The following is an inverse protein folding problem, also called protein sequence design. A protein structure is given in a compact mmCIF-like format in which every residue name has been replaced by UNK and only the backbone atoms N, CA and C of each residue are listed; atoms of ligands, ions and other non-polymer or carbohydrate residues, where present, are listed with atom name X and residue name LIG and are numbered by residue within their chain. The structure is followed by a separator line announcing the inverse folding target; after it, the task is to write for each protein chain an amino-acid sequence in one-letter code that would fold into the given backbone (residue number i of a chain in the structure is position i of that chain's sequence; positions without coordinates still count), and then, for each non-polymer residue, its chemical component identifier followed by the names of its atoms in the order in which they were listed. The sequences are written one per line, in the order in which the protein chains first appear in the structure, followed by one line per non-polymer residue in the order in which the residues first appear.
data_IF_961934857018
#
_entry.id   IF_961934857018
#
_cell.length_a   1.000
_cell.length_b   1.000
_cell.length_c   1.000
_cell.angle_alpha   90.00
_cell.angle_beta   90.00
_cell.angle_gamma   90.00
#
_symmetry.space_group_name_H-M   'P 1'
#
loop_
_entity.id
_entity.type
_entity.pdbx_description
1 polymer ?
#
# COMPACT_ATOMS: atom_id res chain seq x y z
N UNK A 1 36.49 0.02 3.75
CA UNK A 1 35.56 -0.33 2.52
C UNK A 1 34.60 -1.09 3.01
N UNK A 2 33.19 -0.82 3.12
CA UNK A 2 32.50 -2.00 3.36
C UNK A 2 32.19 -3.05 2.53
N UNK A 3 32.07 -4.27 3.13
CA UNK A 3 31.74 -5.28 2.20
C UNK A 3 30.89 -5.36 1.34
N UNK A 4 31.15 -6.73 0.18
CA UNK A 4 29.91 -6.32 -0.59
C UNK A 4 28.50 -6.79 0.18
N UNK A 5 28.23 -7.86 1.25
CA UNK A 5 27.25 -7.72 1.79
C UNK A 5 26.64 -6.65 2.68
N UNK A 6 27.71 -6.45 3.51
CA UNK A 6 27.37 -4.94 3.99
C UNK A 6 25.95 -3.73 3.28
N UNK A 7 26.71 -3.51 1.59
CA UNK A 7 26.47 -2.81 1.02
C UNK A 7 25.22 -3.33 0.61
N UNK A 8 24.46 -4.65 0.30
CA UNK A 8 23.13 -5.52 0.05
C UNK A 8 22.48 -5.21 1.30
N UNK A 9 22.91 -5.62 2.27
CA UNK A 9 22.21 -5.60 3.81
C UNK A 9 21.70 -4.11 3.97
N UNK A 10 21.81 -3.03 3.88
CA UNK A 10 21.60 -1.55 3.80
C UNK A 10 20.39 -1.27 2.64
N UNK A 11 20.45 -1.75 1.36
CA UNK A 11 19.43 -2.28 0.43
C UNK A 11 18.43 -2.82 0.71
N UNK A 12 17.92 -3.08 1.75
CA UNK A 12 17.18 -3.71 1.74
C UNK A 12 15.86 -3.67 3.32
N UNK A 13 17.23 -2.42 3.78
CA UNK A 13 16.60 -1.69 5.08
C UNK A 13 15.82 -0.62 4.78
N UNK A 14 15.05 0.20 3.61
CA UNK A 14 14.53 1.17 3.43
C UNK A 14 13.51 0.38 3.16
N UNK A 15 12.88 -0.59 2.94
CA UNK A 15 11.70 -1.06 2.90
C UNK A 15 10.88 -1.89 4.34
N UNK A 16 12.17 -2.29 5.27
CA UNK A 16 11.67 -2.23 6.72
C UNK A 16 10.77 -1.11 7.27
N UNK A 17 9.38 -1.92 7.73
CA UNK A 17 8.07 -1.03 7.87
C UNK A 17 8.38 -1.09 9.09
N UNK A 18 8.14 0.06 10.17
CA UNK A 18 8.08 0.65 11.49
C UNK A 18 7.47 -0.90 12.09
N UNK A 19 7.54 -1.49 13.49
CA UNK A 19 6.76 -2.40 14.25
C UNK A 19 5.25 -1.62 14.42
N UNK A 20 4.10 -2.39 13.60
CA UNK A 20 2.73 -1.31 13.85
C UNK A 20 2.46 -1.47 15.60
N UNK A 21 2.24 -0.55 16.31
CA UNK A 21 1.15 -0.47 17.74
C UNK A 21 -0.15 -1.40 17.59
N UNK A 22 -0.89 -2.30 18.19
CA UNK A 22 -1.65 -2.83 18.21
C UNK A 22 -2.95 -2.12 18.35
N UNK A 23 -2.84 -0.26 18.74
CA UNK A 23 -4.03 0.47 18.24
C UNK A 23 -4.32 0.71 16.94
N UNK A 24 -3.31 0.89 16.49
CA UNK A 24 -2.73 1.29 15.21
C UNK A 24 -3.39 0.20 14.15
N UNK A 25 -3.18 -1.00 14.55
CA UNK A 25 -3.44 -2.40 13.64
C UNK A 25 -5.63 -2.48 13.88
N UNK A 26 -5.83 -1.71 14.78
CA UNK A 26 -7.61 -2.09 15.02
C UNK A 26 -8.08 -0.95 14.17
N UNK A 27 -7.29 0.00 13.88
CA UNK A 27 -7.88 1.14 13.27
C UNK A 27 -7.95 1.16 12.00
N UNK A 28 -6.94 0.50 11.23
CA UNK A 28 -6.40 0.08 10.06
C UNK A 28 -6.91 -1.19 9.22
N UNK A 29 -7.10 -2.00 10.65
CA UNK A 29 -7.83 -3.66 10.10
C UNK A 29 -9.19 -3.08 9.02
N UNK A 30 -10.00 -2.41 9.70
CA UNK A 30 -11.14 -1.91 9.29
C UNK A 30 -11.11 -1.34 7.50
N UNK A 31 -10.40 -0.62 7.62
CA UNK A 31 -10.04 0.31 6.26
C UNK A 31 -9.55 -1.09 5.08
N UNK A 32 -8.76 -1.63 5.85
CA UNK A 32 -7.95 -2.63 4.45
C UNK A 32 -8.84 -3.93 4.36
N UNK A 33 -9.96 -4.36 5.30
CA UNK A 33 -11.19 -5.19 4.64
C UNK A 33 -12.06 -4.73 4.37
N UNK A 34 -12.26 -3.21 4.37
CA UNK A 34 -13.22 -2.69 3.29
C UNK A 34 -12.78 -2.59 1.61
N UNK A 35 -11.36 -2.64 1.72
CA UNK A 35 -10.73 -2.50 0.55
C UNK A 35 -10.63 -3.88 -0.02
N UNK A 36 -10.30 -5.00 0.51
CA UNK A 36 -10.35 -5.75 0.05
C UNK A 36 -11.56 -6.32 -0.25
N UNK A 37 -12.98 -5.95 0.42
CA UNK A 37 -14.54 -6.19 -0.58
C UNK A 37 -14.29 -5.76 -1.85
N UNK A 38 -13.72 -4.35 -1.26
CA UNK A 38 -14.20 -3.47 -2.80
C UNK A 38 -13.22 -3.99 -4.09
N UNK A 39 -12.23 -4.42 -4.12
CA UNK A 39 -11.42 -5.29 -5.07
C UNK A 39 -11.94 -6.61 -5.26
N UNK A 40 -12.44 -7.15 -4.24
CA UNK A 40 -13.60 -8.50 -4.93
C UNK A 40 -14.76 -7.82 -6.21
N UNK A 41 -15.51 -6.69 -5.68
CA UNK A 41 -16.63 -5.95 -6.11
C UNK A 41 -16.05 -6.02 -7.56
N UNK A 42 -14.82 -4.97 -7.90
CA UNK A 42 -14.08 -4.86 -8.85
C UNK A 42 -13.75 -6.04 -9.86
N UNK A 43 -13.35 -6.82 -9.12
CA UNK A 43 -13.45 -8.58 -9.79
C UNK A 43 -13.99 -8.78 -10.18
N UNK A 44 -15.66 -9.29 -9.79
CA UNK A 44 -16.70 -9.34 -10.36
C UNK A 44 -17.13 -8.90 -11.35
N UNK A 45 -17.15 -7.48 -11.32
CA UNK A 45 -17.72 -6.95 -12.43
C UNK A 45 -17.18 -6.23 -13.73
N UNK A 46 -15.88 -6.92 -13.47
CA UNK A 46 -14.47 -6.87 -14.56
C UNK A 46 -14.31 -5.70 -14.96
N UNK A 47 -13.90 -4.62 -13.68
CA UNK A 47 -13.71 -3.29 -13.54
C UNK A 47 -12.23 -3.65 -13.86
N UNK A 48 -12.05 -2.59 -14.50
CA UNK A 48 -10.44 -2.54 -14.78
C UNK A 48 -9.55 -1.14 -14.94
N UNK A 49 -8.18 -0.89 -14.95
CA UNK A 49 -8.41 0.46 -14.65
C UNK A 49 -7.91 1.14 -13.52
N UNK A 50 -7.06 2.31 -13.58
CA UNK A 50 -6.71 3.23 -12.45
C UNK A 50 -7.81 3.98 -12.37
N UNK A 51 -8.74 4.36 -13.10
CA UNK A 51 -10.29 5.53 -12.44
C UNK A 51 -10.61 4.75 -11.46
N UNK A 52 -11.10 3.11 -11.82
CA UNK A 52 -11.58 2.37 -10.84
C UNK A 52 -11.16 1.87 -9.78
N UNK A 53 -10.09 1.94 -9.56
CA UNK A 53 -9.27 1.25 -8.01
C UNK A 53 -9.21 2.38 -7.40
N UNK A 54 -8.65 3.63 -8.21
CA UNK A 54 -9.03 5.00 -7.60
C UNK A 54 -9.57 5.46 -6.81
N UNK A 55 -10.97 5.21 -7.67
CA UNK A 55 -12.47 5.42 -6.71
C UNK A 55 -12.75 4.99 -5.74
N UNK A 56 -12.51 3.37 -5.74
CA UNK A 56 -12.50 1.91 -4.61
C UNK A 56 -11.58 2.42 -3.50
N UNK A 57 -10.28 2.90 -3.89
CA UNK A 57 -9.14 3.33 -2.84
C UNK A 57 -9.66 4.46 -1.93
N UNK A 58 -10.36 5.75 -3.02
CA UNK A 58 -10.68 6.91 -2.12
C UNK A 58 -12.03 6.75 -1.50
N UNK A 59 -12.85 5.81 -1.73
CA UNK A 59 -14.17 5.68 -0.83
C UNK A 59 -13.85 4.98 0.53
N UNK A 60 -12.98 4.19 0.10
CA UNK A 60 -12.60 3.69 1.86
C UNK A 60 -11.55 4.64 2.69
N UNK A 61 -10.60 5.30 2.16
CA UNK A 61 -9.53 6.12 2.84
C UNK A 61 -10.11 7.16 3.52
N UNK A 62 -10.02 6.79 5.12
CA UNK A 62 -11.05 7.97 5.84
C UNK A 62 -10.45 9.59 5.42
N UNK A 63 -11.52 10.36 5.75
CA UNK A 63 -11.73 11.88 5.49
C UNK A 63 -10.09 12.51 6.09
N UNK A 64 -9.49 13.62 5.52
CA UNK A 64 -8.20 13.89 6.15
C UNK A 64 -7.07 13.21 5.87
N UNK A 65 -7.28 12.07 5.13
CA UNK A 65 -6.04 11.00 4.83
C UNK A 65 -5.37 11.44 3.85
N UNK A 66 -3.92 11.23 3.93
CA UNK A 66 -3.18 11.30 2.38
C UNK A 66 -3.56 10.15 1.30
N UNK A 67 -3.51 9.62 0.17
CA UNK A 67 -4.07 8.97 -0.51
C UNK A 67 -3.13 9.02 -1.83
N UNK A 68 -2.15 7.63 -1.80
CA UNK A 68 -1.25 7.72 -2.68
C UNK A 68 -1.93 6.48 -3.80
N UNK A 69 -1.95 6.88 -5.30
CA UNK A 69 -2.12 5.50 -6.32
C UNK A 69 -1.29 6.46 -7.05
N UNK A 70 -0.47 4.86 -7.91
CA UNK A 70 -0.14 5.11 -8.57
C UNK A 70 0.08 3.95 -9.58
N UNK A 71 0.15 3.77 -10.85
CA UNK A 71 0.88 3.06 -12.14
C UNK A 71 1.95 2.04 -11.85
N UNK A 72 1.92 1.10 -11.45
CA UNK A 72 3.01 -0.35 -10.90
C UNK A 72 3.13 -0.45 -12.22
N UNK A 73 5.19 -0.46 -12.16
CA UNK A 73 5.88 -1.00 -13.68
C UNK A 73 5.38 -1.87 -14.25
N UNK A 74 4.76 -3.08 -13.79
CA UNK A 74 4.63 -4.31 -14.52
C UNK A 74 3.16 -4.42 -14.47
N UNK A 75 2.55 -4.88 -15.83
CA UNK A 75 1.38 -5.85 -16.13
C UNK A 75 0.17 -4.49 -15.62
N UNK A 76 0.17 -3.28 -15.94
CA UNK A 76 -0.99 -2.64 -15.78
C UNK A 76 -1.69 -2.22 -14.20
N UNK A 77 -0.56 -3.19 -13.19
CA UNK A 77 -0.66 -3.06 -12.03
C UNK A 77 -1.09 -1.52 -11.11
N UNK A 78 -1.88 -1.50 -10.17
CA UNK A 78 -1.90 0.11 -9.47
C UNK A 78 -1.59 -0.18 -8.05
N UNK A 79 -0.76 0.65 -7.70
CA UNK A 79 0.28 0.41 -6.56
C UNK A 79 -0.32 1.89 -5.41
N UNK A 80 -1.15 1.33 -4.45
CA UNK A 80 -1.75 2.31 -3.46
C UNK A 80 -1.24 2.58 -1.96
N UNK A 81 -1.26 3.98 -1.26
CA UNK A 81 -1.29 3.88 0.12
C UNK A 81 -2.34 4.50 0.42
N UNK A 82 -2.86 4.35 1.49
CA UNK A 82 -3.70 5.22 2.10
C UNK A 82 -2.96 5.39 3.89
N UNK A 83 -2.66 6.71 4.47
CA UNK A 83 -1.98 7.53 4.83
C UNK A 83 -2.92 7.24 6.38
N UNK A 84 -3.01 6.60 7.42
CA UNK A 84 -3.40 6.46 8.60
C UNK A 84 -2.79 7.41 9.63
N UNK A 85 -3.19 7.76 10.70
CA UNK A 85 -2.44 8.05 12.12
C UNK A 85 -1.80 7.05 12.68
N UNK A 86 -0.43 6.86 12.03
CA UNK A 86 0.65 5.86 13.00
C UNK A 86 1.13 4.78 12.13
N UNK A 87 0.45 4.02 10.78
CA UNK A 87 0.54 3.40 10.14
C UNK A 87 -0.20 3.53 8.66
N UNK A 88 0.06 2.31 8.10
CA UNK A 88 -0.10 2.35 6.43
C UNK A 88 -1.54 1.03 6.43
N UNK A 89 -2.07 1.53 5.51
CA UNK A 89 -3.13 0.63 4.42
C UNK A 89 -2.23 0.80 3.05
N UNK A 90 -1.66 -0.61 2.77
CA UNK A 90 -0.82 -0.55 1.45
C UNK A 90 -1.63 -1.42 0.58
N UNK A 91 -1.19 -1.92 -0.89
CA UNK A 91 -1.54 -2.94 -1.73
C UNK A 91 -1.25 -2.46 -2.94
N UNK A 92 -1.88 -3.65 -3.76
CA UNK A 92 -1.88 -3.32 -5.05
C UNK A 92 -2.97 -3.93 -5.75
N UNK A 93 -3.84 -3.52 -6.75
CA UNK A 93 -4.64 -4.45 -7.54
C UNK A 93 -4.10 -4.55 -9.03
N UNK A 94 -3.98 -5.52 -9.65
CA UNK A 94 -4.38 -5.90 -11.19
C UNK A 94 -5.36 -6.88 -11.60
N UNK A 95 -5.22 -7.04 -12.67
CA UNK A 95 -6.28 -8.12 -13.43
C UNK A 95 -6.52 -9.34 -12.52
N UNK A 96 -5.72 -9.96 -12.79
CA UNK A 96 -5.22 -11.25 -11.60
C UNK A 96 -5.48 -11.69 -9.98
N UNK A 97 -4.94 -10.30 -9.77
CA UNK A 97 -4.95 -10.54 -8.02
C UNK A 97 -4.86 -9.00 -7.28
N UNK A 98 -4.97 -9.47 -6.18
CA UNK A 98 -5.06 -7.85 -5.29
C UNK A 98 -4.55 -8.55 -3.51
N UNK A 99 -3.53 -7.61 -3.77
CA UNK A 99 -3.20 -7.60 -2.26
C UNK A 99 -3.45 -6.54 -1.52
N UNK A 100 -3.42 -6.31 -0.28
CA UNK A 100 -4.23 -5.32 0.88
C UNK A 100 -3.34 -5.56 2.06
N UNK A 101 -2.33 -4.54 2.94
CA UNK A 101 -1.54 -5.42 3.89
C UNK A 101 -1.59 -3.62 4.74
N UNK A 102 -1.81 -4.06 6.02
CA UNK A 102 -1.63 -3.07 6.98
C UNK A 102 -0.28 -3.48 7.27
N UNK A 103 0.24 -1.99 7.87
CA UNK A 103 1.90 -1.83 7.86
C UNK A 103 1.99 -0.60 8.29
N UNK A 104 3.88 -0.60 9.43
CA UNK A 104 3.60 0.88 9.39
C UNK A 104 4.18 1.86 8.47
N UNK A 105 4.86 2.64 8.64
CA UNK A 105 5.41 3.77 7.91
C UNK A 105 6.74 2.93 7.28
N UNK A 106 7.63 2.78 6.28
CA UNK A 106 8.76 2.74 6.22
C UNK A 106 9.74 3.51 6.15
N UNK A 107 11.21 3.15 6.66
CA UNK A 107 11.86 4.12 7.45
C UNK A 107 12.29 5.67 6.91
N UNK A 108 11.78 6.05 5.28
CA UNK A 108 11.77 7.11 4.99
C UNK A 108 10.93 8.00 5.08
N UNK A 109 9.63 7.60 6.49
CA UNK A 109 7.97 8.10 6.98
C UNK A 109 7.27 8.07 6.13
N UNK A 110 7.19 7.54 4.95
CA UNK A 110 6.12 7.11 4.45
C UNK A 110 5.78 6.18 4.16
N UNK A 111 4.45 5.87 3.26
CA UNK A 111 3.93 4.68 3.29
C UNK A 111 4.18 3.80 1.97
N UNK A 112 4.68 4.39 1.25
CA UNK A 112 5.23 3.66 -0.75
C UNK A 112 6.90 4.36 -0.31
N UNK A 113 7.63 3.68 -0.96
CA UNK A 113 9.05 3.91 -1.45
C UNK A 113 8.93 4.31 -2.62
N UNK A 114 9.94 5.93 -2.10
CA UNK A 114 9.87 6.75 -3.48
C UNK A 114 9.76 6.02 -4.93
N UNK A 115 9.31 7.16 -5.73
CA UNK A 115 9.46 6.38 -7.16
C UNK A 115 11.48 6.43 -7.85
N UNK A 116 11.80 5.45 -8.27
CA UNK A 116 12.92 4.98 -8.82
C UNK A 116 14.24 4.79 -7.68
N UNK A 117 13.89 4.11 -6.73
CA UNK A 117 14.48 3.45 -6.25
C UNK A 117 14.98 1.75 -6.32
#
# INVERSE_FOLDING_TARGET
MPSWEQKHADNKSYRQRATLSPEVAAEAEPVAKALRGKFADLRERELRGEAHIAKAVRAVAPQGTNVIIRAGGAGSAVVFAIELRGGCVTGFYNERESKVEVGGYIKDGGCLTAPGH
#
